data_IF_325270162723
#
_entry.id   IF_325270162723
#
_cell.length_a   1.000
_cell.length_b   1.000
_cell.length_c   1.000
_cell.angle_alpha   90.00
_cell.angle_beta   90.00
_cell.angle_gamma   90.00
#
_symmetry.space_group_name_H-M   'P 1'
#
loop_
_entity.id
_entity.type
_entity.pdbx_description
1 polymer ?
#
# COMPACT_ATOMS: atom_id res chain seq x y z
N UNK A 1 0.35 1.27 -19.11
CA UNK A 1 1.98 1.25 -19.59
C UNK A 1 1.73 1.53 -21.29
N UNK A 2 0.72 1.72 -21.65
CA UNK A 2 0.89 2.92 -22.88
C UNK A 2 1.39 2.32 -24.31
N UNK A 3 1.45 0.43 -23.75
CA UNK A 3 2.27 -0.15 -25.26
C UNK A 3 1.50 -0.09 -26.48
N UNK A 4 2.31 -0.05 -27.59
CA UNK A 4 1.64 -0.70 -29.03
C UNK A 4 0.98 -2.06 -28.72
N UNK A 5 -0.18 -2.58 -28.98
CA UNK A 5 -0.76 -3.48 -29.28
C UNK A 5 -0.10 -4.38 -30.28
N UNK A 6 0.00 -5.26 -30.66
CA UNK A 6 0.64 -6.21 -31.41
C UNK A 6 -0.70 -6.63 -32.69
N UNK A 7 -1.04 -6.28 -33.65
CA UNK A 7 -1.83 -6.68 -34.62
C UNK A 7 -2.05 -8.16 -34.99
N UNK A 8 -0.86 -8.58 -34.52
CA UNK A 8 -0.44 -10.07 -34.69
C UNK A 8 0.70 -10.76 -33.99
N UNK A 9 0.13 -11.09 -33.23
CA UNK A 9 0.79 -12.04 -31.29
C UNK A 9 1.19 -13.88 -32.14
N UNK A 10 2.50 -14.41 -31.78
CA UNK A 10 2.41 -15.96 -31.91
C UNK A 10 3.42 -16.30 -30.96
N UNK A 11 2.53 -17.34 -30.50
CA UNK A 11 3.02 -18.23 -29.49
C UNK A 11 4.25 -19.09 -29.71
N UNK A 12 5.13 -19.22 -28.98
CA UNK A 12 6.39 -19.88 -29.20
C UNK A 12 6.57 -20.76 -28.34
N UNK A 13 7.54 -22.14 -28.43
CA UNK A 13 7.70 -23.36 -27.67
C UNK A 13 9.49 -22.90 -27.04
N UNK A 14 9.55 -22.46 -26.09
CA UNK A 14 10.87 -22.67 -24.75
C UNK A 14 11.49 -23.67 -24.95
N UNK A 15 12.23 -24.15 -25.65
CA UNK A 15 12.46 -25.74 -25.05
C UNK A 15 13.48 -25.92 -24.09
N UNK A 16 13.22 -26.81 -22.78
CA UNK A 16 14.14 -27.26 -21.84
C UNK A 16 13.57 -28.31 -20.99
N UNK A 17 14.63 -28.63 -20.72
CA UNK A 17 14.12 -29.92 -19.68
C UNK A 17 14.17 -30.01 -17.79
N UNK A 18 12.86 -29.53 -17.72
CA UNK A 18 13.19 -29.72 -16.12
C UNK A 18 12.19 -30.36 -15.18
N UNK A 19 12.08 -31.14 -14.44
CA UNK A 19 10.89 -31.99 -13.46
C UNK A 19 9.80 -31.21 -13.29
N UNK A 20 9.66 -30.06 -13.37
CA UNK A 20 8.29 -29.17 -13.25
C UNK A 20 7.75 -28.55 -14.36
N UNK A 21 8.27 -29.26 -15.97
CA UNK A 21 7.88 -28.77 -16.97
C UNK A 21 7.39 -30.16 -17.42
N UNK A 22 6.59 -30.48 -17.96
CA UNK A 22 5.70 -31.81 -18.19
C UNK A 22 6.03 -31.79 -19.59
N UNK A 23 6.02 -30.76 -20.42
CA UNK A 23 5.61 -30.19 -21.49
C UNK A 23 7.30 -30.95 -22.15
N UNK A 24 7.85 -30.74 -21.49
CA UNK A 24 9.25 -30.33 -22.37
C UNK A 24 9.66 -29.12 -23.06
N UNK A 25 9.00 -28.65 -23.04
CA UNK A 25 9.04 -26.48 -23.54
C UNK A 25 8.09 -25.93 -22.86
N UNK A 26 8.28 -24.62 -22.27
CA UNK A 26 6.99 -23.96 -21.97
C UNK A 26 6.68 -22.59 -23.18
N UNK A 27 5.10 -22.58 -23.49
CA UNK A 27 4.43 -21.59 -24.15
C UNK A 27 4.96 -20.07 -23.80
N UNK A 28 5.19 -19.41 -24.98
CA UNK A 28 5.54 -18.14 -24.47
C UNK A 28 5.62 -17.17 -25.87
N UNK A 29 5.95 -15.97 -25.56
CA UNK A 29 6.04 -14.71 -26.97
C UNK A 29 7.31 -14.07 -27.04
N UNK A 30 8.45 -14.35 -27.65
CA UNK A 30 9.25 -14.20 -27.52
C UNK A 30 9.57 -13.11 -28.78
N UNK A 31 9.32 -13.51 -29.64
CA UNK A 31 9.82 -12.90 -30.95
C UNK A 31 8.50 -11.71 -31.73
N UNK A 32 7.36 -12.04 -31.27
CA UNK A 32 6.24 -11.81 -31.48
C UNK A 32 5.44 -11.33 -29.89
N UNK A 33 5.70 -10.53 -29.68
CA UNK A 33 5.06 -10.60 -27.67
C UNK A 33 3.92 -10.03 -28.22
N UNK A 34 3.09 -9.79 -26.87
CA UNK A 34 1.76 -9.18 -27.06
C UNK A 34 1.32 -7.89 -27.54
N UNK A 35 2.76 -6.55 -26.55
CA UNK A 35 2.51 -5.57 -26.76
C UNK A 35 3.89 -5.22 -26.43
N UNK A 36 4.14 -3.99 -27.35
CA UNK A 36 5.83 -3.66 -27.30
C UNK A 36 5.83 -2.14 -27.46
N UNK A 37 6.96 -1.63 -27.14
CA UNK A 37 7.31 0.09 -27.00
C UNK A 37 6.07 0.68 -26.12
N UNK A 38 6.18 0.71 -25.29
CA UNK A 38 5.17 1.19 -23.85
C UNK A 38 6.10 2.28 -23.02
N UNK A 39 5.83 2.59 -21.95
CA UNK A 39 6.25 3.06 -20.84
C UNK A 39 5.30 3.44 -19.52
N UNK A 40 5.77 3.59 -18.03
CA UNK A 40 5.48 3.98 -17.06
C UNK A 40 6.27 5.08 -16.13
N UNK A 41 5.17 5.61 -16.18
CA UNK A 41 6.00 7.44 -15.04
C UNK A 41 5.81 6.33 -14.09
N UNK A 42 7.31 6.78 -13.05
CA UNK A 42 7.23 6.43 -11.81
C UNK A 42 7.73 8.09 -11.00
N UNK A 43 6.61 8.25 -10.80
CA UNK A 43 6.72 10.20 -10.33
C UNK A 43 7.31 10.14 -8.61
N UNK A 44 8.19 11.37 -8.13
CA UNK A 44 7.67 11.51 -7.10
C UNK A 44 6.49 11.69 -5.97
N UNK A 45 5.72 12.20 -6.92
CA UNK A 45 4.21 11.98 -6.14
C UNK A 45 3.19 11.00 -5.79
N UNK A 46 4.15 9.74 -6.34
CA UNK A 46 3.95 8.14 -6.13
C UNK A 46 3.98 8.15 -4.95
N UNK A 47 5.16 8.70 -4.07
CA UNK A 47 5.69 8.76 -2.69
C UNK A 47 6.70 7.63 -2.20
N UNK A 48 7.14 6.89 -3.21
CA UNK A 48 8.17 5.87 -3.53
C UNK A 48 9.47 6.31 -3.37
N UNK A 49 9.64 7.41 -4.32
CA UNK A 49 11.24 8.18 -4.56
C UNK A 49 11.37 8.80 -3.19
N UNK A 50 12.70 9.45 -2.67
CA UNK A 50 13.10 10.19 -1.76
C UNK A 50 13.26 11.67 -2.71
N UNK A 51 13.23 12.07 -3.42
CA UNK A 51 13.40 13.52 -4.06
C UNK A 51 12.60 13.64 -5.93
N UNK A 52 12.06 14.59 -6.03
CA UNK A 52 11.94 15.24 -7.45
C UNK A 52 12.78 14.91 -8.75
N UNK A 53 13.54 14.96 -8.22
CA UNK A 53 15.02 14.70 -9.65
C UNK A 53 15.09 13.24 -9.97
N UNK A 54 14.75 12.19 -8.73
CA UNK A 54 14.52 10.59 -9.02
C UNK A 54 13.75 10.11 -9.88
N UNK A 55 12.64 10.82 -10.28
CA UNK A 55 11.68 10.78 -11.34
C UNK A 55 12.12 10.55 -12.45
N UNK A 56 11.31 9.30 -13.19
CA UNK A 56 11.94 8.65 -14.22
C UNK A 56 10.71 8.51 -14.82
N UNK A 57 10.99 8.48 -16.23
CA UNK A 57 10.10 7.19 -17.61
C UNK A 57 10.69 6.02 -17.45
N UNK A 58 10.43 5.07 -17.14
CA UNK A 58 11.07 3.71 -17.41
C UNK A 58 10.05 2.75 -18.98
N UNK A 59 10.87 2.89 -19.88
CA UNK A 59 10.27 2.56 -21.30
C UNK A 59 10.53 0.72 -21.09
N UNK A 60 8.85 0.37 -21.27
CA UNK A 60 8.61 -0.91 -21.63
C UNK A 60 9.25 -1.67 -22.86
N UNK A 61 9.80 -2.69 -22.82
CA UNK A 61 10.40 -3.14 -24.16
C UNK A 61 9.52 -4.16 -24.72
N UNK A 62 8.87 -4.86 -24.19
CA UNK A 62 7.68 -5.80 -24.70
C UNK A 62 6.57 -6.18 -23.25
N UNK A 63 5.68 -6.54 -23.74
CA UNK A 63 4.74 -7.91 -22.70
C UNK A 63 4.44 -8.91 -23.45
N UNK A 64 4.56 -10.11 -22.80
CA UNK A 64 4.47 -11.41 -23.65
C UNK A 64 3.61 -12.19 -22.69
N UNK A 65 2.70 -13.19 -23.31
CA UNK A 65 1.97 -14.48 -22.35
C UNK A 65 2.84 -15.55 -22.40
N UNK A 66 2.72 -16.26 -20.99
CA UNK A 66 3.75 -17.67 -20.96
C UNK A 66 3.07 -18.13 -19.94
N UNK A 67 3.37 -19.69 -19.86
CA UNK A 67 3.02 -20.33 -19.02
C UNK A 67 3.63 -20.70 -17.84
N UNK A 68 3.06 -20.33 -16.78
CA UNK A 68 3.91 -20.97 -15.44
C UNK A 68 4.16 -22.10 -15.23
N UNK A 69 5.50 -22.81 -14.63
CA UNK A 69 5.52 -24.07 -14.26
C UNK A 69 4.74 -25.07 -13.13
N UNK A 70 5.16 -26.06 -12.84
CA UNK A 70 4.97 -26.71 -11.62
C UNK A 70 5.58 -26.25 -10.51
N UNK A 71 5.43 -26.42 -9.01
CA UNK A 71 6.27 -26.29 -8.13
C UNK A 71 6.88 -27.69 -7.82
N UNK A 72 8.21 -27.41 -7.40
CA UNK A 72 9.01 -28.28 -7.06
C UNK A 72 9.49 -28.22 -5.72
N UNK A 73 9.38 -29.17 -5.12
CA UNK A 73 9.64 -29.37 -3.80
C UNK A 73 10.52 -30.55 -3.02
N UNK A 74 11.68 -30.40 -2.37
CA UNK A 74 12.79 -31.22 -1.94
C UNK A 74 12.76 -31.51 -0.80
N UNK A 75 12.49 -32.86 -0.15
CA UNK A 75 12.59 -33.30 1.33
C UNK A 75 13.77 -34.08 1.41
N UNK A 76 14.11 -34.08 2.90
CA UNK A 76 15.48 -35.34 3.42
C UNK A 76 14.39 -36.07 3.91
N UNK A 77 14.16 -37.66 3.39
CA UNK A 77 14.01 -38.88 3.66
C UNK A 77 14.83 -39.90 4.42
N UNK A 78 14.88 -40.06 5.54
CA UNK A 78 15.49 -40.89 6.20
C UNK A 78 15.29 -42.46 5.47
N UNK A 79 16.01 -43.34 5.58
CA UNK A 79 16.06 -45.01 4.74
C UNK A 79 16.94 -45.70 5.50
N UNK A 80 16.81 -47.00 5.23
CA UNK A 80 17.67 -47.90 5.84
C UNK A 80 18.92 -47.71 5.46
N UNK A 81 19.05 -47.33 4.37
CA UNK A 81 20.32 -47.29 3.76
C UNK A 81 20.64 -45.49 3.93
N UNK A 82 20.61 -44.93 4.76
CA UNK A 82 20.86 -43.54 5.34
C UNK A 82 19.75 -42.71 4.74
N UNK A 83 20.13 -41.23 4.89
CA UNK A 83 18.99 -39.94 4.53
C UNK A 83 19.15 -39.55 2.83
N UNK A 84 18.27 -40.05 2.27
CA UNK A 84 17.98 -39.63 0.90
C UNK A 84 17.11 -38.23 0.52
N UNK A 85 17.47 -37.60 -0.03
CA UNK A 85 16.82 -36.68 -1.18
C UNK A 85 16.07 -37.05 -1.94
N UNK A 86 14.64 -36.95 -1.35
CA UNK A 86 13.52 -36.77 -2.72
C UNK A 86 12.85 -35.12 -3.11
N UNK A 87 12.42 -35.24 -4.17
CA UNK A 87 11.67 -34.43 -4.98
C UNK A 87 10.18 -34.96 -4.52
N UNK A 88 9.17 -33.63 -4.52
CA UNK A 88 7.87 -34.06 -4.61
C UNK A 88 7.49 -32.65 -5.39
N UNK A 89 6.75 -33.14 -6.99
CA UNK A 89 6.06 -32.15 -7.93
C UNK A 89 4.75 -32.09 -7.33
N UNK A 90 4.35 -30.47 -7.91
CA UNK A 90 2.89 -30.41 -7.93
C UNK A 90 2.50 -29.49 -8.60
N UNK A 91 1.62 -30.14 -9.93
CA UNK A 91 1.45 -29.82 -11.28
C UNK A 91 -0.04 -28.51 -11.19
N UNK A 92 -0.71 -28.25 -9.97
CA UNK A 92 -1.98 -27.40 -9.75
C UNK A 92 -1.59 -26.12 -10.16
N UNK A 93 -0.28 -25.82 -10.60
CA UNK A 93 0.29 -24.26 -11.09
C UNK A 93 0.54 -25.08 -12.34
N UNK A 94 1.00 -25.88 -12.95
CA UNK A 94 1.66 -25.50 -14.31
C UNK A 94 0.09 -25.16 -15.44
N UNK A 95 1.03 -24.43 -16.21
CA UNK A 95 -0.34 -24.08 -17.50
C UNK A 95 -0.98 -23.09 -16.91
N UNK A 96 -0.84 -22.43 -16.01
CA UNK A 96 -0.99 -21.06 -15.07
C UNK A 96 -0.78 -20.06 -15.89
N UNK A 97 -1.72 -19.08 -16.41
CA UNK A 97 -1.46 -17.88 -17.37
C UNK A 97 -0.43 -16.84 -16.44
N UNK A 98 0.49 -16.51 -17.30
CA UNK A 98 1.60 -15.61 -16.83
C UNK A 98 2.05 -14.13 -17.86
N UNK A 99 1.71 -12.92 -17.43
CA UNK A 99 2.13 -11.91 -18.14
C UNK A 99 3.80 -11.72 -17.66
N UNK A 100 4.48 -11.75 -18.85
CA UNK A 100 6.04 -11.08 -18.21
C UNK A 100 6.14 -9.58 -19.16
N UNK A 101 6.21 -8.97 -18.74
CA UNK A 101 6.72 -7.30 -18.87
C UNK A 101 8.45 -6.85 -18.56
N UNK A 102 9.20 -6.89 -19.50
CA UNK A 102 10.36 -6.31 -19.90
C UNK A 102 10.23 -5.34 -20.13
N UNK A 103 11.62 -4.21 -19.10
CA UNK A 103 11.35 -2.92 -19.05
C UNK A 103 13.51 -2.67 -19.54
N UNK A 104 12.86 -1.63 -20.61
CA UNK A 104 14.62 -1.06 -20.72
C UNK A 104 15.01 -1.05 -19.82
N UNK A 105 16.28 -0.84 -19.70
CA UNK A 105 17.97 -0.79 -18.76
C UNK A 105 17.96 0.99 -18.05
N UNK A 106 16.53 1.65 -17.63
CA UNK A 106 16.50 3.03 -17.73
C UNK A 106 16.48 3.63 -16.10
N UNK A 107 16.30 2.42 -15.10
CA UNK A 107 16.77 2.79 -13.64
C UNK A 107 18.09 3.14 -13.50
N UNK A 108 18.63 3.28 -12.43
CA UNK A 108 19.74 4.08 -12.15
C UNK A 108 20.35 4.14 -10.50
N UNK A 109 19.01 3.78 -10.01
CA UNK A 109 19.20 3.21 -8.43
C UNK A 109 18.15 1.96 -7.75
N UNK A 110 18.69 1.35 -6.45
CA UNK A 110 17.69 0.57 -6.01
C UNK A 110 16.48 1.42 -5.78
N UNK A 111 15.92 2.16 -5.31
CA UNK A 111 15.03 2.88 -4.82
C UNK A 111 13.97 3.12 -6.45
N UNK A 112 14.71 3.62 -7.48
CA UNK A 112 13.83 3.74 -8.73
C UNK A 112 13.39 1.86 -9.03
N UNK A 113 13.96 1.40 -8.50
CA UNK A 113 13.78 -0.46 -9.01
C UNK A 113 12.84 -0.95 -7.95
N UNK A 114 12.83 -0.57 -7.02
CA UNK A 114 11.42 -0.30 -6.00
C UNK A 114 10.32 0.17 -6.69
N UNK A 115 10.46 0.96 -6.38
CA UNK A 115 9.37 2.36 -7.01
C UNK A 115 8.83 1.79 -8.06
N UNK A 116 9.26 1.10 -9.69
CA UNK A 116 8.45 0.76 -10.48
C UNK A 116 8.19 -0.05 -10.28
N UNK A 117 8.70 -1.00 -9.73
CA UNK A 117 7.78 -2.68 -9.17
C UNK A 117 6.37 -2.43 -8.67
N UNK A 118 6.68 -1.59 -7.04
CA UNK A 118 5.45 -0.81 -6.59
C UNK A 118 4.13 -0.60 -7.90
N UNK A 119 4.63 0.83 -8.92
CA UNK A 119 4.01 1.36 -10.01
C UNK A 119 3.13 0.17 -10.92
N UNK A 120 4.23 -0.52 -11.07
CA UNK A 120 3.41 -2.33 -11.69
C UNK A 120 2.81 -2.77 -11.22
N UNK A 121 2.81 -2.99 -9.73
CA UNK A 121 1.71 -4.06 -8.69
C UNK A 121 0.23 -2.86 -8.59
N UNK A 122 0.72 -1.66 -8.37
CA UNK A 122 -0.11 -0.99 -8.17
C UNK A 122 -1.35 -0.88 -9.17
N UNK A 123 -1.06 -0.50 -11.04
CA UNK A 123 -1.47 -0.73 -12.04
C UNK A 123 -2.22 -1.91 -12.42
N UNK A 124 -1.44 -3.46 -12.02
CA UNK A 124 -2.42 -4.56 -12.12
C UNK A 124 -3.53 -4.86 -11.63
N UNK A 125 -3.26 -4.27 -9.94
CA UNK A 125 -4.35 -4.20 -8.82
C UNK A 125 -5.38 -3.63 -9.14
N UNK A 126 -5.02 -2.58 -9.67
CA UNK A 126 -5.94 -1.27 -10.31
C UNK A 126 -7.60 -1.72 -11.68
N UNK A 127 -6.76 -2.72 -12.61
CA UNK A 127 -7.12 -3.07 -13.45
C UNK A 127 -7.95 -4.72 -13.31
N UNK A 128 -7.54 -5.19 -11.95
CA UNK A 128 -7.95 -6.64 -12.05
C UNK A 128 -7.25 -7.72 -12.25
N UNK A 129 -5.94 -7.30 -13.29
CA UNK A 129 -5.10 -8.18 -13.93
C UNK A 129 -4.54 -9.13 -13.18
N UNK A 130 -4.35 -8.87 -11.31
CA UNK A 130 -3.28 -9.54 -10.95
C UNK A 130 -3.67 -8.70 -9.04
N UNK A 131 -3.47 -9.98 -8.11
CA UNK A 131 -3.63 -9.09 -6.66
C UNK A 131 -2.21 -8.72 -6.40
N UNK A 132 -1.50 -9.12 -7.19
CA UNK A 132 0.24 -8.98 -6.82
C UNK A 132 1.21 -9.01 -5.55
N UNK A 133 0.78 -9.82 -4.93
CA UNK A 133 1.61 -10.43 -3.99
C UNK A 133 2.75 -11.26 -4.20
N UNK A 134 3.90 -10.50 -4.04
CA UNK A 134 5.14 -11.00 -4.01
C UNK A 134 5.11 -12.58 -3.31
N UNK A 135 5.00 -12.20 -2.33
CA UNK A 135 5.02 -13.56 -0.95
C UNK A 135 4.21 -14.34 -1.19
N UNK A 136 3.44 -14.33 -1.96
CA UNK A 136 2.41 -15.46 -2.08
C UNK A 136 3.09 -15.97 -3.46
N UNK A 137 3.49 -15.34 -4.78
CA UNK A 137 4.47 -15.78 -5.53
C UNK A 137 3.07 -15.13 -6.83
N UNK A 138 2.24 -14.67 -6.79
CA UNK A 138 1.64 -13.71 -7.87
C UNK A 138 2.31 -12.86 -9.04
N UNK A 139 3.43 -12.28 -8.10
CA UNK A 139 3.85 -11.04 -8.74
C UNK A 139 5.70 -11.41 -8.10
N UNK A 140 6.29 -11.75 -9.36
CA UNK A 140 7.74 -12.36 -9.45
C UNK A 140 8.68 -11.09 -10.28
N UNK A 141 10.05 -10.85 -9.36
CA UNK A 141 10.31 -10.04 -10.31
C UNK A 141 12.18 -10.12 -10.50
N UNK A 142 12.80 -10.47 -11.76
CA UNK A 142 14.62 -10.75 -11.49
C UNK A 142 14.84 -9.38 -11.87
N UNK A 143 16.41 -9.33 -11.31
CA UNK A 143 16.99 -8.10 -11.73
C UNK A 143 17.82 -7.89 -12.37
N UNK A 144 18.27 -7.43 -13.21
CA UNK A 144 19.67 -6.97 -14.16
C UNK A 144 20.54 -5.64 -13.61
N UNK A 145 21.79 -6.27 -13.11
CA UNK A 145 22.02 -5.08 -12.42
C UNK A 145 23.61 -5.02 -13.60
N UNK A 146 23.88 -3.81 -13.54
CA UNK A 146 25.56 -3.13 -13.97
C UNK A 146 25.62 -2.29 -13.48
N UNK A 147 26.91 -1.76 -13.62
CA UNK A 147 27.81 -0.60 -13.79
C UNK A 147 28.76 -0.62 -14.06
N UNK A 148 28.82 0.47 -14.68
CA UNK A 148 30.12 1.77 -15.76
C UNK A 148 30.53 3.04 -15.04
N UNK A 149 31.66 3.25 -15.52
CA UNK A 149 31.46 4.49 -15.52
C UNK A 149 31.09 5.74 -16.11
N UNK A 150 30.49 7.25 -15.78
CA UNK A 150 29.51 8.04 -16.40
C UNK A 150 30.68 8.48 -17.66
N UNK A 151 29.85 8.11 -18.87
CA UNK A 151 30.01 8.39 -20.31
C UNK A 151 31.09 7.01 -20.93
N UNK A 152 30.83 6.25 -20.48
CA UNK A 152 31.31 4.71 -21.21
C UNK A 152 29.71 3.33 -21.11
N UNK A 153 30.20 2.75 -22.03
CA UNK A 153 28.95 2.03 -22.47
C UNK A 153 28.88 1.24 -21.13
N UNK A 154 27.63 0.46 -21.17
CA UNK A 154 27.16 0.21 -19.99
C UNK A 154 28.12 -1.39 -19.92
N UNK A 155 28.19 -1.95 -18.36
CA UNK A 155 29.20 -3.09 -18.41
C UNK A 155 28.31 -4.27 -18.72
N UNK A 156 29.21 -5.45 -18.29
CA UNK A 156 28.33 -6.55 -17.77
C UNK A 156 27.55 -6.68 -17.16
N UNK A 157 26.14 -7.19 -17.78
CA UNK A 157 24.90 -7.22 -16.43
C UNK A 157 25.02 -8.81 -15.52
N UNK A 158 24.96 -8.69 -14.56
CA UNK A 158 24.32 -9.77 -13.71
C UNK A 158 22.83 -10.16 -13.40
N UNK A 159 22.29 -11.02 -13.83
CA UNK A 159 21.04 -11.43 -13.12
C UNK A 159 20.31 -11.65 -11.91
N UNK A 160 19.88 -11.11 -10.74
CA UNK A 160 19.39 -12.06 -9.38
C UNK A 160 18.27 -12.24 -9.80
N UNK A 161 18.24 -13.42 -9.18
CA UNK A 161 16.62 -13.84 -8.80
C UNK A 161 15.95 -14.44 -7.65
N UNK A 162 14.87 -14.84 -7.72
CA UNK A 162 14.35 -15.03 -6.26
C UNK A 162 14.20 -14.09 -5.21
N UNK A 163 13.50 -12.63 -5.67
CA UNK A 163 13.78 -11.67 -4.77
C UNK A 163 11.89 -11.85 -4.39
N UNK A 164 11.61 -12.60 -3.35
CA UNK A 164 10.18 -12.31 -2.65
C UNK A 164 9.48 -10.97 -2.39
N UNK A 165 10.24 -9.66 -2.22
CA UNK A 165 9.76 -8.59 -1.95
C UNK A 165 10.55 -7.37 -2.37
N UNK A 166 9.98 -6.42 -2.46
CA UNK A 166 10.88 -4.82 -2.67
C UNK A 166 11.61 -4.81 -2.03
N UNK A 167 11.28 -5.09 -0.68
CA UNK A 167 12.73 -4.66 0.34
C UNK A 167 13.76 -5.95 0.02
N UNK A 168 13.75 -6.78 -0.36
CA UNK A 168 14.87 -7.80 -0.88
C UNK A 168 15.11 -7.29 -2.14
N UNK A 169 14.48 -6.74 -3.38
CA UNK A 169 15.02 -6.65 -4.90
C UNK A 169 16.10 -5.16 -4.19
N UNK A 170 15.47 -3.99 -3.23
CA UNK A 170 16.17 -3.01 -2.72
C UNK A 170 17.85 -3.32 -2.16
N UNK A 171 17.61 -4.20 -1.18
CA UNK A 171 19.00 -4.53 -0.67
C UNK A 171 19.88 -5.78 -1.89
N UNK A 172 19.34 -6.27 -2.43
CA UNK A 172 19.91 -7.35 -3.53
C UNK A 172 20.70 -6.01 -5.14
N UNK A 173 20.54 -5.26 -5.06
CA UNK A 173 20.27 -4.78 -6.45
C UNK A 173 21.39 -3.64 -5.54
N UNK A 174 21.51 -3.18 -4.47
CA UNK A 174 22.34 -2.47 -3.50
C UNK A 174 23.39 -3.14 -3.42
N UNK A 175 23.40 -4.25 -3.10
CA UNK A 175 24.71 -5.15 -2.53
C UNK A 175 25.56 -5.59 -4.25
N UNK A 176 24.63 -5.73 -5.12
CA UNK A 176 25.03 -6.24 -6.57
C UNK A 176 25.93 -4.75 -7.17
N UNK A 177 25.25 -3.63 -6.74
CA UNK A 177 26.02 -2.97 -7.65
C UNK A 177 27.48 -2.33 -6.72
N UNK A 178 27.45 -2.46 -5.09
CA UNK A 178 28.72 -2.58 -4.17
C UNK A 178 29.71 -3.55 -4.96
N UNK A 179 29.15 -5.04 -5.01
CA UNK A 179 29.90 -5.66 -5.28
C UNK A 179 30.67 -5.48 -6.58
N UNK A 180 30.35 -5.42 -7.29
CA UNK A 180 30.39 -5.17 -8.80
C UNK A 180 31.75 -4.11 -8.90
N UNK A 181 31.51 -2.84 -7.94
CA UNK A 181 32.55 -1.80 -8.24
C UNK A 181 33.59 -2.16 -7.19
N UNK A 182 33.65 -3.04 -6.16
CA UNK A 182 34.48 -2.90 -5.30
C UNK A 182 35.43 -4.15 -6.34
N UNK A 183 34.73 -5.27 -6.93
CA UNK A 183 35.40 -6.32 -7.92
C UNK A 183 36.26 -5.31 -9.29
N UNK A 184 35.49 -4.79 -9.93
CA UNK A 184 36.15 -3.52 -11.03
C UNK A 184 37.30 -2.31 -10.28
N UNK A 185 37.27 -1.88 -8.83
CA UNK A 185 38.00 -1.13 -8.53
C UNK A 185 39.23 -2.11 -8.26
N UNK A 186 39.44 -3.20 -7.69
CA UNK A 186 40.30 -4.31 -7.67
C UNK A 186 41.15 -4.17 -8.54
N UNK A 187 40.83 -4.07 -10.18
CA UNK A 187 41.15 -4.24 -11.38
C UNK A 187 40.66 -5.91 -11.48
N UNK A 188 39.64 -6.50 -11.30
CA UNK A 188 38.88 -7.35 -12.05
C UNK A 188 37.81 -6.84 -12.96
N UNK A 189 37.16 -8.07 -13.28
CA UNK A 189 36.40 -8.12 -14.23
C UNK A 189 34.83 -8.77 -14.39
N UNK A 190 34.00 -8.00 -14.58
CA UNK A 190 32.32 -8.43 -14.50
C UNK A 190 32.09 -9.57 -15.32
N UNK A 191 31.88 -10.96 -15.17
CA UNK A 191 31.32 -12.06 -15.78
C UNK A 191 29.69 -12.10 -15.81
N UNK A 192 28.99 -12.39 -16.93
CA UNK A 192 27.95 -12.66 -17.25
C UNK A 192 26.95 -13.85 -15.96
N UNK A 193 26.78 -13.47 -15.36
CA UNK A 193 26.42 -14.49 -14.56
C UNK A 193 24.51 -14.47 -14.13
N UNK A 194 24.06 -15.81 -13.41
CA UNK A 194 22.58 -15.96 -13.03
C UNK A 194 23.15 -15.76 -11.33
N UNK A 195 23.13 -14.93 -10.38
CA UNK A 195 22.71 -15.24 -9.01
C UNK A 195 21.39 -14.85 -8.48
N UNK A 196 21.73 -15.55 -7.29
CA UNK A 196 20.82 -15.86 -5.96
C UNK A 196 21.10 -14.57 -4.91
N UNK A 197 19.76 -14.16 -4.55
CA UNK A 197 19.91 -13.32 -2.96
C UNK A 197 19.60 -14.24 -1.71
N UNK A 198 20.51 -14.02 -1.10
CA UNK A 198 20.32 -14.81 0.32
C UNK A 198 19.53 -13.71 1.39
N UNK A 199 18.15 -13.71 1.95
CA UNK A 199 17.96 -12.82 2.80
C UNK A 199 18.42 -12.90 3.96
N UNK A 200 19.04 -13.54 4.16
CA UNK A 200 19.28 -13.51 5.97
C UNK A 200 20.35 -13.07 5.84
N UNK A 201 21.72 -13.34 5.02
CA UNK A 201 22.86 -12.18 5.07
C UNK A 201 22.65 -11.24 4.06
N UNK A 202 21.56 -10.90 3.28
CA UNK A 202 21.66 -9.58 2.51
C UNK A 202 22.70 -9.56 1.43
N UNK A 203 23.22 -11.04 1.62
CA UNK A 203 24.29 -11.35 -0.09
C UNK A 203 23.97 -11.65 -1.01
N UNK A 204 24.56 -11.13 -2.24
CA UNK A 204 24.02 -12.53 -3.44
C UNK A 204 25.05 -13.26 -3.80
N UNK A 205 25.09 -14.23 -4.37
CA UNK A 205 25.98 -15.64 -4.60
C UNK A 205 25.30 -15.72 -5.64
N UNK A 206 26.60 -16.69 -6.31
CA UNK A 206 26.90 -17.49 -7.89
C UNK A 206 25.74 -18.69 -7.66
N UNK A 207 24.62 -18.63 -8.51
CA UNK A 207 23.91 -19.85 -8.87
C UNK A 207 24.72 -20.89 -10.07
N UNK A 208 25.01 -19.93 -11.15
CA UNK A 208 25.74 -20.70 -12.48
C UNK A 208 26.23 -19.26 -13.12
N UNK A 209 26.79 -19.82 -13.74
CA UNK A 209 27.89 -18.99 -14.85
C UNK A 209 27.00 -19.46 -16.38
N UNK A 210 27.30 -18.19 -16.97
CA UNK A 210 26.37 -18.11 -18.44
C UNK A 210 26.99 -18.53 -19.28
N UNK A 211 28.64 -19.32 -19.45
CA UNK A 211 29.38 -19.69 -20.06
C UNK A 211 28.36 -21.20 -21.05
N UNK A 212 27.35 -21.63 -20.48
CA UNK A 212 26.95 -22.54 -21.25
C UNK A 212 25.13 -22.09 -21.06
N UNK A 213 24.96 -20.70 -21.88
CA UNK A 213 23.50 -20.41 -21.82
C UNK A 213 22.68 -21.20 -22.64
N UNK A 214 21.60 -21.80 -21.78
CA UNK A 214 20.81 -22.95 -22.55
C UNK A 214 20.11 -22.45 -23.95
N UNK A 215 20.51 -23.21 -25.33
CA UNK A 215 19.75 -23.34 -26.92
C UNK A 215 18.66 -23.39 -26.55
N UNK A 216 17.55 -22.82 -25.94
CA UNK A 216 16.30 -22.98 -25.86
C UNK A 216 15.47 -23.47 -27.01
N UNK A 217 16.37 -23.04 -27.98
CA UNK A 217 15.48 -24.08 -29.66
C UNK A 217 13.71 -23.37 -29.80
N UNK A 218 14.02 -22.04 -29.41
CA UNK A 218 12.38 -21.20 -29.44
C UNK A 218 12.32 -21.54 -31.28
N UNK A 219 11.02 -22.36 -31.24
CA UNK A 219 10.14 -22.51 -32.25
C UNK A 219 8.28 -22.06 -32.44
N UNK A 220 8.01 -21.30 -33.44
CA UNK A 220 6.72 -21.26 -33.32
C UNK A 220 5.67 -22.66 -32.93
N UNK A 221 5.10 -22.55 -31.66
CA UNK A 221 3.92 -22.94 -30.93
C UNK A 221 2.80 -23.57 -32.46
N UNK A 222 2.79 -24.79 -32.91
CA UNK A 222 1.78 -24.86 -34.26
C UNK A 222 0.37 -25.11 -33.80
N UNK A 223 0.26 -25.70 -32.60
CA UNK A 223 -0.95 -25.87 -32.22
C UNK A 223 -2.16 -25.12 -31.46
N UNK A 224 -1.42 -23.61 -31.90
CA UNK A 224 -1.87 -22.46 -31.02
C UNK A 224 -2.14 -21.28 -32.70
N UNK A 225 -3.27 -20.84 -33.01
CA UNK A 225 -3.41 -19.85 -34.08
C UNK A 225 -2.39 -18.37 -33.63
N UNK A 226 -2.10 -18.18 -34.65
CA UNK A 226 -1.84 -16.20 -34.24
C UNK A 226 -3.05 -15.83 -33.58
N UNK A 227 -2.50 -14.95 -32.30
CA UNK A 227 -3.54 -14.35 -31.67
C UNK A 227 -4.06 -12.61 -32.14
N UNK A 228 -5.28 -12.20 -32.75
CA UNK A 228 -5.46 -10.94 -32.97
C UNK A 228 -6.52 -10.25 -32.42
N UNK A 229 -6.25 -8.92 -31.99
CA UNK A 229 -7.10 -8.20 -31.05
C UNK A 229 -7.28 -7.95 -31.98
N UNK A 230 -8.77 -7.84 -32.15
CA UNK A 230 -9.60 -6.58 -32.77
C UNK A 230 -9.57 -5.47 -32.45
N UNK A 231 -9.67 -4.52 -33.26
CA UNK A 231 -10.00 -2.86 -32.94
C UNK A 231 -11.45 -2.90 -32.23
N UNK A 232 -12.40 -3.04 -32.25
CA UNK A 232 -13.71 -3.37 -31.58
C UNK A 232 -13.25 -4.07 -30.02
N UNK A 233 -12.67 -5.10 -30.08
CA UNK A 233 -12.64 -5.87 -28.57
C UNK A 233 -11.33 -4.61 -27.56
N UNK A 234 -10.30 -4.16 -28.58
CA UNK A 234 -9.47 -2.65 -28.14
C UNK A 234 -10.43 -1.82 -27.31
N UNK A 235 -11.52 -1.43 -28.21
CA UNK A 235 -12.07 0.02 -27.57
C UNK A 235 -13.12 -0.49 -26.51
N UNK A 236 -13.82 -1.55 -26.75
CA UNK A 236 -14.64 -2.60 -25.30
C UNK A 236 -13.67 -2.71 -24.19
N UNK A 237 -12.31 -2.88 -24.25
CA UNK A 237 -11.38 -3.03 -23.09
C UNK A 237 -11.31 -1.83 -22.28
N UNK A 238 -11.10 -0.57 -23.42
CA UNK A 238 -10.43 0.55 -23.04
C UNK A 238 -11.21 1.29 -22.42
N UNK A 239 -13.30 1.01 -23.17
CA UNK A 239 -14.38 1.65 -22.32
C UNK A 239 -14.39 1.10 -20.66
N UNK A 240 -13.78 -0.10 -20.45
CA UNK A 240 -14.20 -0.51 -19.46
C UNK A 240 -13.07 -0.85 -18.39
N UNK A 241 -11.92 0.51 -19.02
CA UNK A 241 -10.72 0.70 -17.96
C UNK A 241 -11.04 1.20 -16.57
N UNK A 242 -10.97 0.98 -15.64
CA UNK A 242 -11.24 1.98 -14.22
C UNK A 242 -10.02 3.10 -14.12
N UNK A 243 -10.55 4.11 -13.64
CA UNK A 243 -9.68 5.12 -13.11
C UNK A 243 -8.43 4.73 -12.98
N UNK A 244 -7.42 4.80 -13.52
CA UNK A 244 -6.05 4.39 -13.87
C UNK A 244 -5.57 5.41 -12.66
N UNK A 245 -4.23 5.00 -11.09
CA UNK A 245 -3.77 5.21 -10.25
C UNK A 245 -3.10 6.69 -10.27
N UNK A 246 -2.70 6.79 -11.86
CA UNK A 246 -2.30 8.40 -12.26
C UNK A 246 -3.05 9.38 -12.01
N UNK A 247 -4.12 9.07 -12.73
CA UNK A 247 -5.24 9.85 -13.50
C UNK A 247 -6.68 10.42 -12.10
N UNK A 248 -6.23 9.01 -11.14
CA UNK A 248 -6.86 9.21 -9.78
C UNK A 248 -6.39 10.26 -8.96
N UNK A 249 -4.73 10.07 -8.83
CA UNK A 249 -4.05 11.02 -7.84
C UNK A 249 -4.02 12.23 -8.86
N UNK A 250 -4.05 12.71 -9.97
CA UNK A 250 -3.99 13.90 -10.53
C UNK A 250 -5.40 14.83 -10.28
N UNK A 251 -7.14 13.89 -10.42
CA UNK A 251 -8.12 14.09 -10.23
C UNK A 251 -8.80 14.82 -8.75
N UNK A 252 -7.76 13.71 -7.67
CA UNK A 252 -8.42 14.11 -6.05
C UNK A 252 -7.37 15.65 -6.01
N UNK A 253 -5.64 15.48 -6.22
CA UNK A 253 -5.48 16.75 -6.20
C UNK A 253 -5.76 18.16 -6.74
N UNK A 254 -6.63 17.86 -7.64
CA UNK A 254 -7.21 19.23 -8.46
C UNK A 254 -8.30 19.07 -7.79
N UNK A 255 -9.33 18.44 -7.65
CA UNK A 255 -10.92 18.41 -7.28
C UNK A 255 -10.58 19.05 -5.70
N UNK A 256 -9.96 18.47 -4.93
CA UNK A 256 -10.23 18.31 -3.17
C UNK A 256 -9.01 19.47 -2.62
N UNK A 257 -8.29 19.72 -3.61
CA UNK A 257 -6.82 20.90 -2.89
C UNK A 257 -5.90 19.98 -2.46
N UNK A 258 -5.62 18.76 -2.53
CA UNK A 258 -5.05 17.58 -1.60
C UNK A 258 -3.56 17.77 -1.69
N UNK A 259 -3.05 18.01 -0.57
CA UNK A 259 -1.52 17.81 -0.70
C UNK A 259 -0.88 16.60 -1.05
N UNK A 260 -0.05 16.39 -1.95
CA UNK A 260 0.75 15.13 -2.24
C UNK A 260 0.80 13.94 -1.08
N UNK A 261 1.63 14.39 0.24
CA UNK A 261 1.46 14.05 1.50
C UNK A 261 0.30 13.24 1.63
N UNK A 262 -0.75 13.55 1.78
CA UNK A 262 -2.03 12.92 2.26
C UNK A 262 -2.53 11.82 1.56
N UNK A 263 -2.80 12.61 0.04
CA UNK A 263 -2.79 11.46 -1.02
C UNK A 263 -2.24 10.32 -1.24
N UNK A 264 -0.70 10.32 -0.82
CA UNK A 264 0.40 9.24 -0.77
C UNK A 264 -0.40 8.60 0.35
N UNK A 265 -1.56 8.82 1.32
CA UNK A 265 -1.57 8.32 2.80
C UNK A 265 -2.95 7.58 2.65
N UNK A 266 -3.92 8.40 1.93
CA UNK A 266 -4.61 7.98 1.48
C UNK A 266 -4.70 6.76 0.64
N UNK A 267 -4.44 7.05 -0.23
CA UNK A 267 -4.04 5.64 -1.74
C UNK A 267 -3.33 4.17 -0.45
N UNK A 268 -2.90 4.50 -0.09
CA UNK A 268 -2.00 3.40 0.73
C UNK A 268 -2.61 2.74 1.73
N UNK A 269 -3.60 3.15 2.23
CA UNK A 269 -4.54 2.43 3.35
C UNK A 269 -5.40 1.38 2.47
N UNK A 270 -4.52 0.11 3.15
CA UNK A 270 -4.65 -1.44 2.58
C UNK A 270 -3.85 -1.55 1.59
N UNK A 271 -3.00 -0.75 1.34
CA UNK A 271 -1.35 -0.98 -0.01
C UNK A 271 -0.71 -2.28 0.62
N UNK A 272 -0.45 -1.78 1.90
CA UNK A 272 1.06 -2.75 2.67
C UNK A 272 0.33 -4.26 2.94
N UNK A 273 0.05 -4.81 2.14
CA UNK A 273 -0.46 -6.73 2.68
C UNK A 273 0.97 -7.52 2.35
N UNK A 274 2.51 -6.32 2.62
CA UNK A 274 3.49 -7.31 2.79
C UNK A 274 3.72 -8.00 3.67
N UNK A 275 2.85 -7.89 4.73
CA UNK A 275 2.53 -8.66 6.06
C UNK A 275 1.38 -8.91 5.91
N UNK A 276 0.52 -9.87 5.58
CA UNK A 276 -0.52 -10.87 5.71
C UNK A 276 -1.07 -11.28 6.85
N UNK A 277 -2.09 -10.84 7.60
CA UNK A 277 -2.35 -11.44 8.94
C UNK A 277 -3.20 -12.45 8.28
N UNK A 278 -2.90 -13.73 8.40
CA UNK A 278 -4.09 -14.82 7.78
C UNK A 278 -5.47 -14.75 8.22
N UNK A 279 -6.18 -14.17 7.43
CA UNK A 279 -7.73 -14.82 7.75
C UNK A 279 -7.64 -16.34 7.69
N UNK A 280 -8.51 -16.17 8.95
CA UNK A 280 -8.78 -17.68 9.89
C UNK A 280 -9.37 -18.53 8.51
N UNK A 281 -9.20 -19.97 7.90
CA UNK A 281 -9.21 -20.91 7.33
C UNK A 281 -11.12 -20.90 7.70
N UNK A 282 -12.16 -20.36 6.46
CA UNK A 282 -13.59 -20.66 6.99
C UNK A 282 -13.99 -19.66 6.80
N UNK A 283 -13.43 -18.01 6.27
CA UNK A 283 -13.90 -17.39 6.14
C UNK A 283 -14.38 -17.17 4.86
N UNK A 284 -16.21 -17.24 4.28
CA UNK A 284 -16.72 -17.27 2.85
C UNK A 284 -15.92 -16.27 2.24
N UNK A 285 -15.60 -16.19 0.98
CA UNK A 285 -15.47 -14.94 -0.33
C UNK A 285 -17.20 -14.20 0.40
N UNK A 286 -16.83 -12.76 0.47
CA UNK A 286 -17.90 -11.97 0.84
C UNK A 286 -19.11 -12.24 -0.27
N UNK A 287 -20.49 -12.77 -0.01
CA UNK A 287 -21.17 -12.44 -1.70
C UNK A 287 -21.08 -10.33 -2.20
N UNK A 288 -21.56 -10.32 -3.45
CA UNK A 288 -21.48 -8.89 -3.48
C UNK A 288 -22.48 -7.94 -3.49
N UNK A 289 -22.98 -8.01 -1.96
CA UNK A 289 -24.22 -7.69 -1.67
C UNK A 289 -23.98 -6.83 -0.26
N UNK A 290 -23.03 -5.34 -0.32
CA UNK A 290 -23.81 -4.49 0.61
C UNK A 290 -22.89 -3.50 0.54
N UNK A 291 -22.86 -1.98 0.27
CA UNK A 291 -21.92 -1.15 0.06
C UNK A 291 -20.45 -1.04 1.17
N UNK A 292 -19.69 -1.35 1.02
CA UNK A 292 -18.66 -1.24 1.88
C UNK A 292 -17.96 -0.63 1.13
N UNK A 293 -17.53 0.48 0.94
CA UNK A 293 -16.32 1.33 0.13
C UNK A 293 -14.89 0.73 0.59
N UNK A 294 -14.33 0.14 -0.35
CA UNK A 294 -13.78 -1.41 0.22
C UNK A 294 -11.78 -0.39 0.35
N UNK A 295 -11.86 0.44 -0.48
CA UNK A 295 -10.80 1.25 0.12
C UNK A 295 -11.03 2.91 0.13
N UNK A 296 -10.15 3.60 1.16
CA UNK A 296 -10.22 4.71 1.48
C UNK A 296 -10.05 6.03 0.58
N UNK A 297 -9.96 6.12 -0.53
CA UNK A 297 -10.40 6.97 -1.59
C UNK A 297 -11.78 7.40 -1.46
N UNK A 298 -12.34 5.70 -1.96
CA UNK A 298 -14.26 6.03 -1.87
C UNK A 298 -14.66 6.30 -0.70
N UNK A 299 -14.34 6.03 0.39
CA UNK A 299 -14.39 6.16 1.93
C UNK A 299 -14.58 7.95 1.89
N UNK A 300 -12.98 8.36 1.21
CA UNK A 300 -13.22 9.78 1.63
C UNK A 300 -14.43 10.33 0.45
N UNK A 301 -14.20 10.29 -0.92
CA UNK A 301 -15.14 11.30 -1.58
C UNK A 301 -16.31 10.69 -0.99
N UNK A 302 -17.40 9.59 -0.26
CA UNK A 302 -18.07 9.81 0.03
C UNK A 302 -18.64 10.26 1.15
N UNK A 303 -17.28 10.81 2.06
CA UNK A 303 -17.67 11.35 2.99
C UNK A 303 -17.39 13.20 2.72
N UNK A 304 -17.08 13.29 1.52
CA UNK A 304 -16.96 14.54 0.88
C UNK A 304 -18.24 14.78 0.28
N UNK A 305 -18.93 14.11 -0.39
CA UNK A 305 -20.55 13.56 -1.53
C UNK A 305 -21.51 14.15 0.09
N UNK A 306 -21.36 13.89 1.62
CA UNK A 306 -22.26 14.28 2.70
C UNK A 306 -21.80 15.83 2.82
N UNK A 307 -21.30 16.53 1.92
CA UNK A 307 -20.71 17.92 2.02
C UNK A 307 -20.11 18.57 3.42
N UNK A 308 -19.22 17.72 3.46
CA UNK A 308 -18.05 17.80 4.36
C UNK A 308 -16.90 18.06 3.79
N UNK A 309 -16.10 19.37 4.13
CA UNK A 309 -14.85 20.20 3.01
C UNK A 309 -14.11 19.11 3.28
N UNK A 310 -13.39 19.26 2.24
CA UNK A 310 -12.59 18.16 1.59
C UNK A 310 -10.99 17.60 2.56
N UNK A 311 -10.57 19.03 2.79
CA UNK A 311 -9.36 18.66 4.02
C UNK A 311 -9.71 18.16 5.14
N UNK A 312 -10.79 18.73 5.23
CA UNK A 312 -11.54 17.84 7.21
C UNK A 312 -12.20 16.38 6.83
N UNK A 313 -12.65 16.18 5.73
CA UNK A 313 -12.58 14.84 5.79
C UNK A 313 -11.62 13.98 5.36
N UNK A 314 -10.54 14.02 4.65
CA UNK A 314 -9.59 13.65 4.40
C UNK A 314 -8.40 13.87 6.17
N UNK A 315 -8.70 14.64 6.76
CA UNK A 315 -8.20 14.21 7.97
C UNK A 315 -8.84 13.58 9.03
N UNK A 316 -10.01 13.86 9.30
CA UNK A 316 -11.08 12.98 9.64
C UNK A 316 -10.93 11.08 9.02
N UNK A 317 -10.47 11.37 7.93
CA UNK A 317 -10.30 9.98 7.33
C UNK A 317 -9.24 9.07 7.76
N UNK A 318 -7.66 10.09 7.79
CA UNK A 318 -6.54 9.64 8.00
C UNK A 318 -6.23 9.77 9.83
N UNK A 319 -6.28 10.55 10.32
CA UNK A 319 -5.97 11.19 11.71
C UNK A 319 -6.65 10.84 12.53
N UNK A 320 -8.21 10.20 12.53
CA UNK A 320 -9.39 10.02 13.43
C UNK A 320 -9.28 8.60 12.95
N UNK A 321 -10.30 8.06 11.81
CA UNK A 321 -10.64 7.18 11.79
C UNK A 321 -9.82 5.85 11.60
N UNK A 322 -8.62 6.04 10.49
CA UNK A 322 -7.72 5.00 10.48
C UNK A 322 -6.68 5.09 11.64
N UNK A 323 -6.35 6.16 12.24
CA UNK A 323 -5.92 5.58 13.85
C UNK A 323 -6.60 4.65 14.87
N UNK A 324 -7.60 5.00 15.28
CA UNK A 324 -8.71 4.15 15.73
C UNK A 324 -9.09 2.67 15.40
N UNK A 325 -8.55 2.72 14.36
CA UNK A 325 -9.07 1.30 13.35
C UNK A 325 -7.53 0.52 13.71
N UNK A 326 -6.53 1.29 13.34
CA UNK A 326 -4.63 0.79 13.85
C UNK A 326 -4.80 -0.05 15.45
N UNK A 327 -5.47 1.07 16.13
CA UNK A 327 -5.54 0.94 17.74
C UNK A 327 -6.48 -0.60 17.95
N UNK A 328 -7.43 -0.85 17.32
CA UNK A 328 -8.95 -1.73 17.31
C UNK A 328 -8.23 -2.73 16.71
N UNK A 329 -7.03 -2.94 16.07
CA UNK A 329 -6.38 -4.14 15.01
C UNK A 329 -7.46 -4.04 13.72
N UNK A 330 -7.96 -3.59 13.59
CA UNK A 330 -9.58 -3.91 12.79
C UNK A 330 -8.82 -2.97 11.15
N UNK A 331 -9.02 -3.90 9.86
CA UNK A 331 -8.93 -3.47 8.36
C UNK A 331 -9.24 -2.45 7.95
N UNK A 332 -9.05 -1.19 7.09
CA UNK A 332 -9.34 -0.20 6.93
C UNK A 332 -10.99 -0.56 5.89
N UNK A 333 -11.22 -1.90 5.12
CA UNK A 333 -11.79 -2.63 4.15
C UNK A 333 -12.84 -3.24 5.03
N UNK A 334 -12.74 -3.69 6.43
CA UNK A 334 -13.38 -4.06 7.20
C UNK A 334 -14.45 -3.02 8.63
N UNK A 335 -14.02 -1.55 8.26
CA UNK A 335 -14.63 -0.60 9.31
C UNK A 335 -15.54 -0.85 9.57
N UNK A 336 -16.39 -0.87 10.52
CA UNK A 336 -17.82 -0.68 11.06
C UNK A 336 -18.38 0.93 11.09
N UNK A 337 -17.49 2.17 10.81
CA UNK A 337 -18.20 3.42 10.53
C UNK A 337 -17.99 3.29 9.16
N UNK A 338 -19.62 3.78 8.80
CA UNK A 338 -20.31 4.22 6.89
C UNK A 338 -19.78 5.59 7.22
N UNK A 339 -19.24 6.13 5.80
CA UNK A 339 -18.86 7.56 5.63
C UNK A 339 -19.90 8.65 6.38
N UNK A 340 -21.27 8.03 6.05
CA UNK A 340 -22.75 9.21 6.84
C UNK A 340 -22.26 9.60 8.40
N UNK A 341 -21.74 8.40 8.77
CA UNK A 341 -21.82 8.56 10.50
C UNK A 341 -20.71 9.14 10.47
N UNK A 342 -19.49 9.02 9.83
CA UNK A 342 -18.22 9.87 9.93
C UNK A 342 -18.69 11.34 9.13
N UNK A 343 -19.30 11.42 8.44
CA UNK A 343 -19.83 13.23 8.26
C UNK A 343 -20.42 13.99 9.09
N UNK A 344 -21.53 13.09 10.26
CA UNK A 344 -22.39 13.55 11.08
C UNK A 344 -21.54 14.03 12.28
N UNK A 345 -20.37 12.91 12.54
CA UNK A 345 -19.56 13.06 13.91
C UNK A 345 -18.62 14.40 13.48
N UNK A 346 -18.32 15.10 11.81
CA UNK A 346 -17.81 16.17 11.55
C UNK A 346 -18.48 17.15 11.90
N UNK A 347 -19.95 17.42 11.28
CA UNK A 347 -20.82 18.09 11.52
C UNK A 347 -20.92 18.36 13.45
N UNK A 348 -21.25 17.59 14.13
CA UNK A 348 -21.52 17.88 15.16
C UNK A 348 -20.18 18.13 15.99
N UNK A 349 -19.09 17.58 15.28
CA UNK A 349 -17.47 18.77 15.97
C UNK A 349 -17.31 19.99 15.54
N UNK A 350 -17.99 20.37 14.29
CA UNK A 350 -17.64 22.14 13.68
C UNK A 350 -18.74 22.55 14.27
N UNK A 351 -19.87 22.58 14.37
CA UNK A 351 -20.95 23.04 15.41
C UNK A 351 -20.54 22.94 17.12
N UNK A 352 -19.72 22.28 17.25
CA UNK A 352 -19.63 21.70 18.20
C UNK A 352 -20.22 21.28 19.39
N UNK A 353 -21.55 20.62 18.68
CA UNK A 353 -22.23 19.99 19.92
C UNK A 353 -21.20 19.02 20.46
N UNK A 354 -19.97 18.65 20.36
CA UNK A 354 -19.32 17.64 20.87
C UNK A 354 -18.18 18.46 20.81
N UNK A 355 -17.02 18.28 21.47
CA UNK A 355 -15.30 18.04 21.36
C UNK A 355 -14.78 16.95 20.85
N UNK A 356 -13.69 17.48 20.27
CA UNK A 356 -12.88 16.18 19.34
C UNK A 356 -12.80 15.16 19.71
N UNK A 357 -12.18 15.31 21.26
CA UNK A 357 -12.32 13.91 22.56
C UNK A 357 -13.25 12.81 22.60
N UNK A 358 -14.76 13.89 22.62
CA UNK A 358 -15.76 12.86 22.61
C UNK A 358 -16.02 12.35 21.07
N UNK A 359 -15.76 12.97 20.14
CA UNK A 359 -15.96 12.34 18.99
C UNK A 359 -15.00 11.09 18.70
N UNK A 360 -13.39 11.42 19.17
CA UNK A 360 -12.84 10.17 19.09
C UNK A 360 -13.39 9.00 20.38
N UNK A 361 -13.82 9.26 21.55
CA UNK A 361 -14.52 8.39 21.81
C UNK A 361 -15.70 7.44 21.60
N UNK A 362 -16.63 8.11 20.35
CA UNK A 362 -17.62 7.45 20.25
C UNK A 362 -17.06 6.91 19.25
N UNK A 363 -15.92 7.10 18.27
CA UNK A 363 -15.34 6.29 17.19
C UNK A 363 -14.99 4.63 17.71
N UNK A 364 -13.51 5.06 18.86
CA UNK A 364 -13.28 4.10 19.68
C UNK A 364 -14.46 3.12 20.06
N UNK A 365 -16.08 3.45 20.80
CA UNK A 365 -16.23 2.63 21.39
C UNK A 365 -17.25 2.09 20.24
N UNK A 366 -17.34 3.14 19.39
CA UNK A 366 -18.50 1.87 17.98
C UNK A 366 -17.49 0.85 17.17
N UNK A 367 -16.40 1.35 17.14
CA UNK A 367 -15.27 0.31 16.65
C UNK A 367 -15.36 -0.82 17.63
N UNK A 368 -15.05 -0.85 18.92
CA UNK A 368 -15.30 -2.19 19.52
C UNK A 368 -17.02 -2.93 19.61
N UNK A 369 -17.32 -2.52 18.94
CA UNK A 369 -18.90 -2.95 19.31
C UNK A 369 -19.86 -2.59 20.65
N UNK A 370 -19.18 -1.32 21.33
CA UNK A 370 -19.73 -1.11 22.12
C UNK A 370 -21.27 0.09 22.50
N UNK A 371 -21.04 0.50 21.40
CA UNK A 371 -22.27 1.73 20.98
C UNK A 371 -22.55 1.38 19.40
N UNK A 372 -23.57 1.48 19.19
CA UNK A 372 -24.34 1.56 17.98
C UNK A 372 -24.24 3.37 16.95
N UNK A 373 -23.54 3.91 16.51
CA UNK A 373 -24.13 4.55 15.60
C UNK A 373 -24.82 5.12 14.63
N UNK A 374 -25.19 3.73 14.27
CA UNK A 374 -26.49 3.78 13.28
C UNK A 374 -27.02 2.61 13.77
N UNK A 375 -29.03 2.80 13.51
CA UNK A 375 -29.68 1.68 13.10
C UNK A 375 -30.03 1.61 11.84
N UNK A 376 -29.61 0.11 11.75
CA UNK A 376 -29.34 -0.43 9.61
C UNK A 376 -29.20 0.81 9.31
N UNK A 377 -29.85 1.74 8.06
CA UNK A 377 -29.30 2.38 7.29
C UNK A 377 -29.43 4.14 8.16
N UNK A 378 -29.86 3.87 9.25
CA UNK A 378 -30.37 5.62 9.36
C UNK A 378 -29.15 5.92 10.88
N UNK A 379 -28.86 6.95 10.31
CA UNK A 379 -27.56 7.43 11.36
C UNK A 379 -28.27 8.02 12.48
N UNK A 380 -27.73 7.63 13.87
CA UNK A 380 -28.40 7.73 15.36
C UNK A 380 -27.33 8.49 15.97
N UNK A 381 -26.36 9.03 15.35
CA UNK A 381 -25.24 9.65 16.11
C UNK A 381 -25.74 10.92 17.36
N UNK A 382 -26.60 11.84 16.72
CA UNK A 382 -27.19 12.74 17.65
C UNK A 382 -28.29 11.74 19.01
N UNK A 383 -28.72 11.04 18.73
CA UNK A 383 -29.44 10.57 19.86
C UNK A 383 -28.44 9.81 20.69
N UNK A 384 -27.58 9.01 20.17
CA UNK A 384 -26.30 8.74 21.12
C UNK A 384 -25.82 9.59 21.87
N UNK A 385 -25.07 11.01 20.91
CA UNK A 385 -24.57 11.63 22.01
C UNK A 385 -25.65 12.87 22.96
N UNK A 386 -26.91 12.55 23.40
CA UNK A 386 -27.73 13.08 23.79
C UNK A 386 -27.96 11.55 25.07
N UNK A 387 -28.30 10.23 24.98
CA UNK A 387 -28.37 9.29 25.71
C UNK A 387 -27.55 9.50 27.12
N UNK A 388 -26.14 9.67 26.25
CA UNK A 388 -25.19 9.23 26.91
C UNK A 388 -24.26 11.14 27.63
N UNK A 389 -25.31 12.03 28.23
CA UNK A 389 -24.78 13.30 28.07
C UNK A 389 -23.77 13.84 27.52
N UNK A 390 -23.32 13.87 26.12
CA UNK A 390 -21.92 13.81 25.73
C UNK A 390 -21.56 14.86 25.24
N UNK A 391 -22.64 16.18 25.14
CA UNK A 391 -22.69 17.19 24.91
C UNK A 391 -21.54 18.13 25.54
N UNK A 392 -21.11 19.34 25.05
CA UNK A 392 -20.02 20.13 25.25
C UNK A 392 -20.68 21.42 26.09
N UNK A 393 -19.70 21.32 27.30
CA UNK A 393 -19.82 22.19 27.99
C UNK A 393 -19.64 23.66 28.21
N UNK A 394 -20.13 24.76 27.88
CA UNK A 394 -19.81 25.74 27.01
C UNK A 394 -19.61 27.25 28.53
N UNK A 395 -21.24 26.80 29.05
CA UNK A 395 -21.62 27.79 29.27
C UNK A 395 -21.14 28.04 31.04
N UNK A 396 -21.03 29.40 31.51
CA UNK A 396 -20.65 29.49 32.73
C UNK A 396 -21.34 28.49 33.42
N UNK A 397 -21.88 28.58 33.51
CA UNK A 397 -23.44 27.76 34.65
C UNK A 397 -22.85 26.18 34.33
N UNK A 398 -22.99 25.69 33.39
CA UNK A 398 -22.41 24.24 32.94
C UNK A 398 -20.60 24.11 33.71
N UNK A 399 -20.12 25.03 33.43
CA UNK A 399 -18.44 24.93 33.53
C UNK A 399 -18.19 25.44 35.22
N UNK A 400 -18.91 26.13 35.77
CA UNK A 400 -18.72 26.16 37.34
C UNK A 400 -18.22 24.67 38.14
N UNK A 401 -19.46 24.22 38.25
CA UNK A 401 -18.96 23.00 39.29
C UNK A 401 -17.73 22.58 39.13
N UNK A 402 -16.68 22.21 38.12
CA UNK A 402 -16.17 21.56 37.72
C UNK A 402 -14.35 22.34 37.59
N UNK A 403 -15.24 23.66 37.37
CA UNK A 403 -14.05 24.70 37.79
C UNK A 403 -13.48 24.99 39.26
N UNK A 404 -14.76 24.98 39.90
CA UNK A 404 -14.43 25.17 41.39
C UNK A 404 -13.85 23.99 42.39
N UNK A 405 -14.18 22.79 41.77
CA UNK A 405 -13.90 21.77 42.14
C UNK A 405 -12.52 21.44 41.62
N UNK A 406 -11.70 21.90 40.59
CA UNK A 406 -10.47 22.07 40.32
C UNK A 406 -9.50 23.22 41.04
N UNK A 407 -10.00 23.95 41.36
CA UNK A 407 -9.47 25.29 42.22
C UNK A 407 -9.05 24.22 43.13
N UNK A 408 -10.42 23.93 44.04
CA UNK A 408 -9.83 23.82 45.52
C UNK A 408 -8.94 22.20 45.41
N UNK A 409 -9.21 21.03 44.62
CA UNK A 409 -8.28 20.15 44.76
C UNK A 409 -6.66 20.35 44.39
N UNK A 410 -6.39 21.99 43.57
CA UNK A 410 -5.52 22.27 43.06
C UNK A 410 -4.90 23.47 43.77
N UNK A 411 -4.66 23.92 45.26
CA UNK A 411 -4.39 25.00 45.64
C UNK A 411 -3.15 25.91 45.30
N UNK A 412 -1.88 24.46 44.82
CA UNK A 412 -0.48 24.95 44.82
C UNK A 412 -0.89 25.85 43.50
N UNK A 413 -1.59 25.21 42.51
CA UNK A 413 -1.35 25.67 41.34
C UNK A 413 -2.21 27.35 40.89
N UNK A 414 -2.85 27.63 41.98
CA UNK A 414 -3.76 28.26 42.18
C UNK A 414 -2.83 29.73 42.41
N UNK A 415 -2.09 28.97 44.12
CA UNK A 415 -0.84 29.89 44.49
C UNK A 415 0.29 30.71 43.22
N UNK A 416 0.61 29.46 42.62
CA UNK A 416 1.47 29.75 41.61
C UNK A 416 1.07 30.57 40.41
N UNK A 417 -0.27 30.91 39.87
CA UNK A 417 -1.19 31.64 39.28
C UNK A 417 -1.28 33.23 40.00
N UNK A 418 -1.50 33.73 41.25
CA UNK A 418 -1.26 34.55 42.01
C UNK A 418 -0.06 34.97 41.90
N UNK A 419 1.38 34.68 41.56
CA UNK A 419 2.32 34.66 41.91
C UNK A 419 3.12 34.64 40.43
N UNK A 420 2.10 34.80 39.32
CA UNK A 420 2.84 35.58 37.83
C UNK A 420 3.06 34.38 37.06
N UNK A 421 2.81 33.03 37.34
CA UNK A 421 3.18 32.01 36.60
C UNK A 421 2.06 31.38 35.82
N UNK A 422 2.18 31.98 34.41
CA UNK A 422 0.97 31.68 33.71
C UNK A 422 0.70 30.23 33.29
N UNK A 423 1.68 29.34 32.98
CA UNK A 423 1.71 27.98 32.91
C UNK A 423 0.71 27.19 33.77
N UNK A 424 0.69 27.74 35.10
CA UNK A 424 -0.20 26.66 35.76
C UNK A 424 -1.35 26.71 35.39
N UNK A 425 -2.33 28.16 34.76
CA UNK A 425 -3.55 28.41 34.35
C UNK A 425 -3.87 26.85 33.17
N UNK A 426 -2.92 26.53 31.94
CA UNK A 426 -2.42 25.29 31.44
C UNK A 426 -3.42 24.25 32.08
N UNK A 427 -2.41 23.70 33.01
CA UNK A 427 -2.74 22.33 33.88
C UNK A 427 -3.90 22.76 34.67
N UNK A 428 -4.73 23.54 35.08
CA UNK A 428 -5.57 24.18 35.82
C UNK A 428 -7.22 23.70 34.56
N UNK A 429 -6.56 23.99 33.15
CA UNK A 429 -7.47 23.89 32.23
C UNK A 429 -7.60 22.59 31.66
N UNK A 430 -6.13 21.90 31.96
CA UNK A 430 -6.10 20.41 31.85
C UNK A 430 -6.76 19.81 32.38
N UNK A 431 -7.12 20.15 33.89
CA UNK A 431 -7.90 19.25 35.02
C UNK A 431 -9.08 19.52 34.88
N UNK A 432 -9.70 20.86 34.65
CA UNK A 432 -11.16 20.74 33.90
C UNK A 432 -11.11 19.83 32.85
N UNK A 433 -10.75 19.73 31.88
CA UNK A 433 -10.92 18.41 30.63
C UNK A 433 -10.66 17.44 31.25
N UNK A 434 -9.85 17.26 32.35
CA UNK A 434 -10.43 15.55 32.68
C UNK A 434 -11.10 15.41 33.56
N UNK A 435 -11.46 16.45 34.44
CA UNK A 435 -13.25 16.27 35.59
C UNK A 435 -14.06 16.14 34.92
N UNK A 436 -14.27 16.78 33.74
CA UNK A 436 -15.33 16.72 32.68
C UNK A 436 -15.77 15.52 31.87
N UNK A 437 -14.54 14.83 31.64
CA UNK A 437 -14.46 14.00 30.39
C UNK A 437 -13.87 14.06 29.63
N UNK A 438 -13.71 15.56 29.42
CA UNK A 438 -13.27 16.05 28.08
C UNK A 438 -14.34 16.56 27.06
N UNK A 439 -15.50 16.95 28.17
CA UNK A 439 -16.89 17.34 27.19
C UNK A 439 -16.58 18.63 27.59
N UNK A 440 -16.03 19.45 28.95
CA UNK A 440 -15.36 20.78 29.17
C UNK A 440 -14.86 21.86 27.55
N UNK A 441 -15.71 22.89 26.55
CA UNK A 441 -14.91 23.58 26.15
C UNK A 441 -13.45 24.30 26.99
N UNK A 442 -12.44 24.20 26.18
CA UNK A 442 -11.11 24.69 26.37
C UNK A 442 -11.16 26.06 27.02
N UNK A 443 -11.35 26.85 25.60
CA UNK A 443 -11.29 28.46 25.65
C UNK A 443 -12.21 28.90 26.88
N UNK A 444 -13.74 28.77 26.96
CA UNK A 444 -14.82 28.78 27.89
C UNK A 444 -14.57 28.32 28.90
N UNK A 445 -13.61 27.28 29.52
CA UNK A 445 -13.39 26.95 30.79
C UNK A 445 -11.55 27.75 31.43
N UNK A 446 -11.15 28.51 30.18
CA UNK A 446 -9.70 29.14 30.23
C UNK A 446 -10.15 30.52 30.62
N UNK A 447 -11.76 31.16 30.42
CA UNK A 447 -12.13 32.35 30.40
C UNK A 447 -12.60 32.32 31.35
N UNK A 448 -13.47 31.53 32.17
CA UNK A 448 -14.52 31.31 33.16
C UNK A 448 -13.32 31.37 34.84
N UNK A 449 -12.34 30.13 34.50
CA UNK A 449 -11.38 30.11 35.27
C UNK A 449 -10.38 31.62 35.43
N UNK A 450 -10.26 32.40 34.77
CA UNK A 450 -9.50 33.30 34.75
C UNK A 450 -10.64 34.41 35.74
N UNK A 451 -11.72 34.56 34.92
CA UNK A 451 -12.74 35.09 35.68
C UNK A 451 -12.76 34.91 37.40
N UNK A 452 -12.88 33.69 37.62
CA UNK A 452 -13.02 32.88 39.38
C UNK A 452 -11.31 33.66 39.74
N UNK A 453 -10.45 33.37 39.21
CA UNK A 453 -9.02 33.67 39.65
C UNK A 453 -9.02 34.82 40.14
N UNK A 454 -9.88 35.57 39.09
CA UNK A 454 -9.57 37.62 39.71
C UNK A 454 -10.50 37.95 40.56
N UNK A 455 -11.23 37.15 41.11
CA UNK A 455 -12.51 37.59 42.40
C UNK A 455 -12.11 36.71 43.23
N UNK A 456 -10.75 35.63 43.64
CA UNK A 456 -10.30 35.67 44.52
C UNK A 456 -8.90 36.17 45.13
#
# INVERSE_FOLDING_TARGET
>A
MNCTIADRSIFERKHYFYADQPLGYQITQRRSPYAYSGSVSVCFEDGFLSSEEASLQVPIEQIQLEQDTAKSSYFMKDSENGTKRIQLLDFNRAGVALIEIVSAPAMRTAEQAGAYVRKIRDLLRCVNASDGNMNEGSLRCDANVSIHRMGTPFGTRCEIKNLNSVKFLLQAVTYEMQRQYTLLESGGTIQQESRGFDEARGVTYLMRSKEDAPDYRYMHEPNLTPLQVTREQLDKVRAGLPELPDDRNLRLRLQYSLSTRDLNVLTRVNADDDVAVPLPEGTKQPQPEQHHTRNAVDFFEAVVCEGIEPQSAMNWTIHHLLKELNAAQVPFAESPIPPTVLAELIRNVSNGTITTKTAHYLLRESISGQISLYKGSEVCVKEVITSLELNQLRTPQELRPYCTAVLQQHPKDVQAIHNGKTKALQKLVGAVMRESSGRADAIAATKLLKEMLAST
#
